data_IF_430159975888
#
_entry.id   IF_430159975888
#
_cell.length_a   1.000
_cell.length_b   1.000
_cell.length_c   1.000
_cell.angle_alpha   90.00
_cell.angle_beta   90.00
_cell.angle_gamma   90.00
#
_symmetry.space_group_name_H-M   'P 1'
#
loop_
_entity.id
_entity.type
_entity.pdbx_description
1 polymer ?
#
# COMPACT_ATOMS: atom_id res chain seq x y z
N UNK A 1 11.34 6.55 -7.99
CA UNK A 1 10.50 7.78 -8.77
C UNK A 1 10.18 8.59 -7.69
N UNK A 2 10.04 9.65 -6.77
CA UNK A 2 9.55 9.98 -5.59
C UNK A 2 8.68 10.81 -6.00
N UNK A 3 7.68 10.92 -4.95
CA UNK A 3 6.39 11.84 -4.77
C UNK A 3 7.21 13.62 -4.70
N UNK A 4 6.76 14.63 -5.32
CA UNK A 4 6.75 15.54 -4.83
C UNK A 4 7.40 15.99 -3.23
N UNK A 5 7.89 16.77 -2.58
CA UNK A 5 8.29 17.29 -1.16
C UNK A 5 6.52 17.61 -0.68
N UNK A 6 6.70 17.21 0.09
CA UNK A 6 5.22 17.53 1.09
C UNK A 6 5.51 17.56 2.26
N UNK A 7 5.52 18.33 3.04
CA UNK A 7 5.74 18.36 4.73
C UNK A 7 7.08 18.30 5.23
N UNK A 8 8.06 18.32 4.19
CA UNK A 8 9.32 17.57 4.36
C UNK A 8 9.70 16.49 3.98
N UNK A 9 8.44 15.32 3.74
CA UNK A 9 8.65 13.83 3.29
C UNK A 9 8.37 13.86 1.22
N UNK A 10 9.25 13.28 1.26
CA UNK A 10 9.39 12.84 -0.12
C UNK A 10 9.32 11.27 -0.60
N UNK A 11 8.80 10.60 0.04
CA UNK A 11 8.61 8.84 -0.37
C UNK A 11 7.62 8.96 0.65
N UNK A 12 6.77 7.34 -0.03
CA UNK A 12 5.78 6.71 0.16
C UNK A 12 6.65 5.47 0.63
N UNK A 13 6.63 4.68 1.84
CA UNK A 13 6.28 3.57 1.80
C UNK A 13 5.05 2.64 2.37
N UNK A 14 5.31 1.86 1.55
CA UNK A 14 3.80 0.55 1.22
C UNK A 14 3.71 -0.35 1.46
N UNK A 15 3.15 -1.02 2.50
CA UNK A 15 3.24 -2.10 3.08
C UNK A 15 2.32 -3.23 2.41
N UNK A 16 1.64 -4.00 1.95
CA UNK A 16 0.79 -4.83 1.22
C UNK A 16 0.33 -6.50 1.89
N UNK A 17 -0.47 -6.20 2.30
CA UNK A 17 -0.85 -7.72 2.39
C UNK A 17 -1.15 -8.64 1.42
N UNK A 18 -0.43 -9.84 1.00
CA UNK A 18 -0.96 -10.21 -0.32
C UNK A 18 -2.11 -11.35 -0.44
N UNK A 19 -2.73 -11.47 0.89
CA UNK A 19 -3.60 -12.09 1.22
C UNK A 19 -4.79 -11.34 0.95
N UNK A 20 -5.19 -10.30 2.09
CA UNK A 20 -6.49 -9.47 2.08
C UNK A 20 -6.21 -8.38 0.63
N UNK A 21 -5.36 -8.31 0.30
CA UNK A 21 -4.74 -7.48 -0.75
C UNK A 21 -5.26 -5.37 0.07
N UNK A 22 -5.11 -6.00 1.67
CA UNK A 22 -4.95 -4.39 2.20
C UNK A 22 -4.16 -3.65 2.34
N UNK A 23 -3.81 -2.75 2.20
CA UNK A 23 -2.56 -2.00 1.81
C UNK A 23 -2.68 -0.68 2.84
N UNK A 24 -1.03 -0.48 3.48
CA UNK A 24 -0.78 0.79 4.80
C UNK A 24 0.20 1.65 3.77
N UNK A 25 -0.33 2.62 4.29
CA UNK A 25 0.56 4.16 3.14
C UNK A 25 1.31 4.60 4.63
N UNK A 26 2.62 4.59 4.69
CA UNK A 26 3.43 5.57 5.40
C UNK A 26 4.18 6.83 4.73
N UNK A 27 3.71 7.43 4.76
CA UNK A 27 5.15 8.94 4.73
C UNK A 27 6.36 9.05 5.17
N UNK A 28 7.21 8.88 4.74
CA UNK A 28 8.59 9.10 5.12
C UNK A 28 9.33 9.76 4.35
N UNK A 29 10.62 10.13 5.02
CA UNK A 29 11.75 10.96 4.41
C UNK A 29 12.69 9.81 3.81
N UNK A 30 13.22 10.51 2.41
CA UNK A 30 14.40 9.41 2.19
C UNK A 30 15.63 8.94 3.08
N UNK A 31 15.63 9.65 4.07
CA UNK A 31 16.67 8.86 5.33
C UNK A 31 16.28 7.62 5.72
N UNK A 32 17.78 6.76 6.09
CA UNK A 32 17.69 5.49 6.07
C UNK A 32 17.24 5.20 7.46
N UNK A 33 17.51 5.97 8.34
CA UNK A 33 17.33 5.91 9.98
C UNK A 33 15.74 6.19 10.14
N UNK A 34 15.00 6.93 9.95
CA UNK A 34 13.84 7.08 9.99
C UNK A 34 13.05 5.80 9.27
N UNK A 35 13.43 5.44 8.58
CA UNK A 35 12.76 4.55 7.27
C UNK A 35 12.52 2.95 8.33
N UNK A 36 13.77 2.67 9.28
CA UNK A 36 13.65 1.41 9.96
C UNK A 36 12.46 1.71 10.89
N UNK A 37 12.46 2.45 11.99
CA UNK A 37 11.75 2.50 12.93
C UNK A 37 10.07 1.97 12.34
N UNK A 38 10.02 3.17 11.27
CA UNK A 38 8.73 3.14 10.23
C UNK A 38 8.32 1.76 9.14
N UNK A 39 9.40 1.02 9.12
CA UNK A 39 9.34 -0.23 8.60
C UNK A 39 8.46 -1.19 10.11
N UNK A 40 9.16 -1.23 11.41
CA UNK A 40 9.02 -2.09 12.15
C UNK A 40 7.34 -1.51 12.55
N UNK A 41 7.48 -0.27 12.65
CA UNK A 41 5.85 0.24 13.14
C UNK A 41 4.78 -0.05 12.20
N UNK A 42 5.40 -0.26 10.73
CA UNK A 42 4.29 -0.45 9.51
C UNK A 42 3.98 -1.96 9.48
N UNK A 43 4.74 -2.67 9.59
CA UNK A 43 5.05 -4.27 9.60
C UNK A 43 4.42 -4.91 11.06
N UNK A 44 5.02 -4.71 11.99
CA UNK A 44 4.86 -5.44 13.39
C UNK A 44 3.42 -4.54 13.72
N UNK A 45 3.05 -3.47 14.24
CA UNK A 45 2.21 -2.97 14.36
C UNK A 45 0.80 -2.90 13.81
N UNK A 46 0.88 -3.36 12.68
CA UNK A 46 -0.38 -3.66 11.51
C UNK A 46 -0.35 -4.64 11.12
N UNK A 47 0.51 -5.63 10.68
CA UNK A 47 0.60 -6.95 10.13
C UNK A 47 0.87 -8.05 11.28
N UNK A 48 1.43 -7.72 12.57
CA UNK A 48 2.12 -8.88 13.24
C UNK A 48 3.45 -9.33 12.54
N UNK A 49 4.17 -10.06 12.83
CA UNK A 49 4.91 -10.65 12.05
C UNK A 49 4.81 -11.82 11.13
N UNK A 50 4.45 -11.67 9.94
CA UNK A 50 4.45 -12.09 8.88
C UNK A 50 6.03 -13.25 8.40
N UNK A 51 5.70 -14.94 8.21
CA UNK A 51 6.27 -16.15 7.56
C UNK A 51 7.15 -15.42 6.64
N UNK A 52 6.73 -14.79 5.50
CA UNK A 52 7.51 -14.03 4.58
C UNK A 52 7.12 -12.71 4.24
N UNK A 53 8.39 -11.89 3.80
CA UNK A 53 8.08 -10.38 3.62
C UNK A 53 9.08 -10.45 2.11
N UNK A 54 8.22 -10.05 1.41
CA UNK A 54 8.75 -9.42 0.21
C UNK A 54 8.63 -8.37 0.03
N UNK A 55 10.18 -7.97 -0.14
CA UNK A 55 10.81 -6.34 -0.59
C UNK A 55 11.37 -6.40 -1.70
N UNK A 56 11.22 -4.94 -2.25
CA UNK A 56 11.61 -4.52 -3.62
C UNK A 56 13.31 -4.46 -3.37
N UNK A 57 13.90 -4.59 -4.49
CA UNK A 57 15.55 -4.54 -4.50
C UNK A 57 16.02 -2.72 -4.76
N UNK A 58 15.54 -2.78 -3.43
CA UNK A 58 16.04 -1.26 -2.53
C UNK A 58 17.48 -1.47 -1.64
N UNK A 59 18.60 -1.26 -2.14
CA UNK A 59 19.81 -1.22 -1.05
C UNK A 59 19.33 -0.68 0.16
N UNK A 60 18.01 -0.18 0.87
CA UNK A 60 17.68 -0.31 1.76
C UNK A 60 17.27 -1.74 3.00
N UNK A 61 16.70 -2.61 1.93
CA UNK A 61 16.39 -3.65 2.28
C UNK A 61 17.20 -5.07 2.70
N UNK A 62 18.48 -4.36 1.12
CA UNK A 62 19.31 -5.55 1.17
C UNK A 62 20.65 -5.10 2.53
N UNK A 63 20.53 -4.65 3.40
CA UNK A 63 21.33 -4.87 4.04
C UNK A 63 22.32 -5.94 5.13
N UNK A 64 23.02 -6.41 5.26
CA UNK A 64 23.60 -7.12 5.83
C UNK A 64 22.73 -7.61 7.70
N UNK A 65 22.52 -6.42 8.28
CA UNK A 65 22.06 -6.16 9.01
C UNK A 65 20.29 -6.81 8.88
N UNK A 66 19.64 -6.31 8.26
CA UNK A 66 18.48 -6.64 7.73
C UNK A 66 17.94 -8.34 7.68
N UNK A 67 19.30 -8.85 6.79
CA UNK A 67 19.03 -10.03 6.72
C UNK A 67 19.20 -11.38 8.01
N UNK A 68 20.40 -10.89 8.53
CA UNK A 68 20.47 -11.48 9.79
C UNK A 68 19.38 -11.14 10.65
N UNK A 69 18.82 -9.89 10.91
CA UNK A 69 17.74 -9.83 11.67
C UNK A 69 16.04 -10.41 11.24
N UNK A 70 16.26 -11.10 9.75
CA UNK A 70 15.02 -11.80 9.54
C UNK A 70 15.25 -13.26 9.95
N UNK A 71 16.54 -13.49 9.30
CA UNK A 71 16.76 -15.06 10.01
C UNK A 71 16.41 -14.97 11.48
N UNK A 72 16.96 -14.31 12.57
CA UNK A 72 16.64 -14.04 13.90
C UNK A 72 15.20 -14.45 14.46
N UNK A 73 14.60 -13.54 13.64
CA UNK A 73 12.98 -13.50 14.22
C UNK A 73 12.50 -14.62 13.02
N UNK A 74 13.27 -15.90 11.96
CA UNK A 74 12.31 -16.72 11.72
C UNK A 74 11.35 -16.25 10.48
N UNK A 75 12.17 -15.06 10.01
CA UNK A 75 11.29 -14.59 8.67
C UNK A 75 11.45 -14.58 7.41
N UNK A 76 11.02 -15.48 6.39
CA UNK A 76 11.70 -15.54 5.15
C UNK A 76 11.41 -13.92 4.03
N UNK A 77 13.07 -13.14 4.25
CA UNK A 77 12.59 -12.06 3.49
C UNK A 77 13.61 -12.52 2.44
N UNK A 78 12.49 -11.85 0.99
CA UNK A 78 12.39 -12.29 -0.17
C UNK A 78 12.79 -10.99 -1.34
N UNK A 79 13.84 -10.82 -1.91
CA UNK A 79 13.80 -9.81 -3.10
C UNK A 79 13.50 -9.84 -3.82
N UNK A 80 12.46 -9.17 -4.72
CA UNK A 80 12.14 -9.15 -6.00
C UNK A 80 12.31 -7.94 -6.79
N UNK A 81 13.06 -8.37 -8.37
CA UNK A 81 12.76 -7.26 -9.12
C UNK A 81 11.24 -6.59 -10.05
N UNK A 82 10.58 -7.75 -9.52
CA UNK A 82 9.64 -7.68 -10.45
C UNK A 82 8.37 -6.51 -11.02
N UNK A 83 8.37 -6.22 -11.95
CA UNK A 83 7.72 -5.17 -12.38
C UNK A 83 6.58 -5.08 -12.18
N UNK A 84 5.40 -6.52 -11.58
CA UNK A 84 4.06 -6.51 -11.15
C UNK A 84 4.04 -5.68 -9.80
N UNK A 85 5.02 -6.13 -8.86
CA UNK A 85 4.61 -5.09 -7.54
C UNK A 85 5.07 -3.73 -7.89
N UNK A 86 6.08 -3.40 -8.59
CA UNK A 86 6.59 -2.01 -8.98
C UNK A 86 5.04 -1.21 -9.13
N UNK A 87 4.19 -1.93 -10.14
CA UNK A 87 3.26 -1.80 -10.84
C UNK A 87 2.09 -1.24 -9.93
N UNK A 88 2.08 -2.59 -9.02
CA UNK A 88 0.92 -2.54 -7.19
C UNK A 88 0.93 -1.22 -7.02
N UNK A 89 2.21 -1.52 -6.65
CA UNK A 89 3.26 -0.54 -5.11
C UNK A 89 2.47 1.35 -6.13
N UNK A 90 2.91 1.26 -7.45
CA UNK A 90 2.60 3.13 -8.57
C UNK A 90 1.17 2.88 -8.49
N UNK A 91 0.75 2.07 -8.43
CA UNK A 91 -1.11 2.20 -9.01
C UNK A 91 -1.90 2.40 -7.67
N UNK A 92 -1.35 1.87 -6.22
CA UNK A 92 -1.83 1.71 -4.74
C UNK A 92 -1.79 3.30 -4.71
N UNK A 93 -0.43 3.77 -4.62
CA UNK A 93 0.11 4.77 -4.08
C UNK A 93 -0.96 5.91 -5.37
N UNK A 94 -0.94 5.87 -6.25
CA UNK A 94 -2.24 6.22 -7.62
C UNK A 94 -3.20 6.61 -7.15
N UNK A 95 -4.18 5.32 -6.42
CA UNK A 95 -5.17 5.31 -6.56
C UNK A 95 -5.81 5.89 -4.71
N UNK A 96 -4.85 5.36 -3.82
CA UNK A 96 -5.11 6.60 -2.91
C UNK A 96 -5.56 8.24 -3.21
N UNK A 97 -4.68 8.60 -4.68
CA UNK A 97 -4.62 9.75 -4.85
C UNK A 97 -6.31 10.12 -5.42
N UNK A 98 -6.46 9.47 -6.10
CA UNK A 98 -7.22 9.54 -7.20
C UNK A 98 -8.93 10.08 -6.94
N UNK A 99 -9.14 9.99 -5.62
CA UNK A 99 -10.27 10.77 -5.25
C UNK A 99 -10.58 12.37 -4.98
N UNK A 100 -9.50 13.34 -4.93
CA UNK A 100 -9.48 14.79 -5.14
C UNK A 100 -8.35 14.98 -6.36
N UNK A 101 -8.52 16.67 -6.21
CA UNK A 101 -8.41 17.27 -7.51
C UNK A 101 -6.96 17.17 -7.78
N UNK A 102 -6.50 16.89 -9.04
CA UNK A 102 -4.96 17.21 -9.30
C UNK A 102 -3.97 18.02 -8.44
N UNK A 103 -4.54 19.22 -8.66
CA UNK A 103 -3.51 20.30 -8.06
C UNK A 103 -3.18 20.01 -6.26
N UNK A 104 -4.25 19.65 -5.56
CA UNK A 104 -3.92 19.19 -3.83
C UNK A 104 -2.52 18.13 -3.86
N UNK A 105 -2.23 17.11 -4.99
CA UNK A 105 -1.32 16.44 -4.63
C UNK A 105 0.02 16.47 -5.32
N UNK A 106 0.21 17.45 -5.62
CA UNK A 106 1.21 18.14 -5.86
C UNK A 106 2.50 18.71 -5.06
N UNK A 107 1.56 19.34 -3.83
CA UNK A 107 1.60 20.14 -2.55
C UNK A 107 1.50 19.53 -1.38
N UNK A 108 0.01 18.83 -0.96
CA UNK A 108 -0.42 18.42 0.27
C UNK A 108 -0.51 16.76 0.22
N UNK A 109 -0.01 15.93 -0.47
CA UNK A 109 -0.23 14.69 -0.29
C UNK A 109 -0.38 13.69 1.07
N UNK A 110 0.80 14.06 1.73
CA UNK A 110 0.41 13.55 3.07
C UNK A 110 -0.91 13.97 4.00
N UNK A 111 -1.51 14.80 3.90
CA UNK A 111 -3.15 15.18 4.09
C UNK A 111 -3.74 14.81 3.61
N UNK A 112 -3.95 14.18 2.45
CA UNK A 112 -5.06 13.85 1.52
C UNK A 112 -4.76 12.14 1.39
N UNK A 113 -3.49 11.19 2.09
CA UNK A 113 -3.27 10.00 2.16
C UNK A 113 -3.99 9.52 2.98
N UNK A 114 -5.44 8.81 2.50
CA UNK A 114 -6.51 8.33 2.95
C UNK A 114 -6.01 6.78 3.21
N UNK A 115 -5.86 5.99 4.20
CA UNK A 115 -5.84 4.82 3.60
C UNK A 115 -6.73 3.75 3.80
N UNK A 116 -7.74 4.47 4.07
CA UNK A 116 -9.20 3.70 3.50
C UNK A 116 -9.93 4.09 2.59
N UNK A 117 -9.15 5.17 1.37
CA UNK A 117 -9.71 5.00 0.39
C UNK A 117 -9.67 3.71 -0.40
N UNK A 118 -8.70 3.11 -0.34
CA UNK A 118 -8.71 1.73 -0.92
C UNK A 118 -9.53 0.36 -0.15
N UNK A 119 -8.88 0.38 1.01
CA UNK A 119 -9.76 -0.89 1.92
C UNK A 119 -10.80 -0.97 2.05
N UNK A 120 -11.95 -0.07 1.60
CA UNK A 120 -13.02 -0.27 1.26
C UNK A 120 -13.81 -0.29 -0.72
N UNK A 121 -12.82 -0.54 -0.71
CA UNK A 121 -13.38 -1.07 -2.93
C UNK A 121 -13.43 -2.40 -2.69
N UNK A 122 -14.40 -2.95 -3.10
CA UNK A 122 -15.03 -4.26 -3.38
C UNK A 122 -14.26 -5.02 -4.53
N UNK A 123 -13.18 -5.95 -3.95
CA UNK A 123 -13.10 -6.73 -5.25
C UNK A 123 -13.24 -7.40 -6.19
N UNK A 124 -14.02 -7.62 -7.00
CA UNK A 124 -14.24 -7.87 -8.43
C UNK A 124 -14.62 -8.93 -8.43
N UNK A 125 -13.79 -9.90 -7.96
CA UNK A 125 -13.62 -11.81 -8.02
C UNK A 125 -14.27 -11.72 -6.61
N UNK A 126 -13.50 -11.45 -5.43
CA UNK A 126 -13.90 -11.65 -3.54
C UNK A 126 -15.77 -11.39 -3.50
N UNK A 127 -15.74 -10.25 -4.62
CA UNK A 127 -16.93 -9.09 -3.84
C UNK A 127 -17.26 -8.94 -2.42
N UNK A 128 -15.77 -8.75 -1.65
CA UNK A 128 -15.31 -8.23 -0.39
C UNK A 128 -14.31 -7.45 -0.60
N UNK A 129 -14.08 -6.08 0.11
CA UNK A 129 -13.13 -5.25 0.53
C UNK A 129 -12.27 -6.01 1.16
N UNK A 130 -11.02 -5.34 1.02
CA UNK A 130 -9.47 -5.40 1.64
C UNK A 130 -9.75 -5.32 2.89
N UNK A 131 -10.62 -4.84 3.51
CA UNK A 131 -10.73 -4.51 5.51
C UNK A 131 -11.11 -5.64 5.41
N UNK A 132 -12.33 -6.02 5.08
CA UNK A 132 -13.23 -7.21 5.28
C UNK A 132 -12.60 -8.76 5.33
N UNK A 133 -11.53 -8.54 3.98
CA UNK A 133 -11.26 -9.65 4.01
C UNK A 133 -10.05 -10.14 5.19
N UNK A 134 -9.48 -8.91 5.61
CA UNK A 134 -8.06 -8.75 7.04
C UNK A 134 -8.68 -8.97 8.04
N UNK A 135 -9.87 -7.89 8.70
CA UNK A 135 -10.21 -7.92 10.06
C UNK A 135 -11.71 -8.97 10.35
N UNK A 136 -12.31 -9.21 9.27
CA UNK A 136 -14.08 -9.97 9.11
C UNK A 136 -14.57 -9.09 9.67
N UNK A 137 -14.48 -7.62 9.69
CA UNK A 137 -15.56 -6.90 9.62
C UNK A 137 -15.86 -6.04 8.77
N UNK A 138 -17.42 -5.25 8.71
CA UNK A 138 -17.47 -4.78 8.00
C UNK A 138 -17.38 -3.00 8.02
N UNK A 139 -16.64 -2.57 7.21
CA UNK A 139 -16.35 -1.16 7.05
C UNK A 139 -17.67 0.10 7.32
N UNK A 140 -18.06 0.62 8.69
CA UNK A 140 -19.10 1.62 8.33
C UNK A 140 -18.35 3.10 7.79
N UNK A 141 -19.00 3.22 6.95
CA UNK A 141 -18.28 5.25 6.40
C UNK A 141 -19.27 5.92 7.62
N UNK A 142 -18.88 7.19 8.28
CA UNK A 142 -18.88 7.65 8.74
C UNK A 142 -20.58 8.51 8.86
N UNK A 143 -21.00 8.45 7.96
CA UNK A 143 -22.20 9.24 7.36
C UNK A 143 -22.65 8.09 6.42
N UNK A 144 -24.13 7.93 6.55
CA UNK A 144 -25.28 6.94 5.60
C UNK A 144 -24.98 7.37 3.86
N UNK A 145 -23.93 7.65 3.67
CA UNK A 145 -23.45 7.51 2.36
C UNK A 145 -23.57 6.66 1.89
N UNK A 146 -24.85 5.50 1.07
CA UNK A 146 -24.67 4.63 0.36
C UNK A 146 -23.81 5.47 -1.09
N UNK A 147 -22.26 5.12 -0.88
CA UNK A 147 -21.94 5.26 -2.09
C UNK A 147 -22.45 3.77 -3.29
N UNK A 148 -22.98 4.66 -4.33
CA UNK A 148 -23.24 3.78 -5.25
C UNK A 148 -22.09 2.68 -6.06
N UNK A 149 -22.96 1.30 -6.04
CA UNK A 149 -22.40 -0.07 -6.53
C UNK A 149 -21.27 0.19 -7.65
N UNK A 150 -20.02 0.02 -7.41
CA UNK A 150 -19.29 -0.90 -8.28
C UNK A 150 -18.73 0.07 -9.27
N UNK A 151 -19.00 1.13 -9.65
CA UNK A 151 -18.15 2.00 -10.51
C UNK A 151 -16.79 1.48 -10.75
N UNK A 152 -15.49 0.87 -9.52
CA UNK A 152 -14.31 0.73 -9.56
C UNK A 152 -14.25 -0.83 -10.29
N UNK A 153 -15.25 -1.76 -9.85
CA UNK A 153 -15.17 -3.20 -10.00
C UNK A 153 -15.50 -3.02 -11.69
N UNK A 154 -15.83 -2.42 -12.44
CA UNK A 154 -16.64 -2.41 -13.95
C UNK A 154 -15.34 -1.53 -14.53
N UNK A 155 -14.78 0.00 -14.11
CA UNK A 155 -13.30 0.45 -14.51
C UNK A 155 -12.09 -0.93 -14.44
N UNK A 156 -12.03 -1.27 -13.19
CA UNK A 156 -10.80 -1.89 -13.22
C UNK A 156 -10.49 -3.41 -14.45
N UNK A 157 -12.14 -3.80 -14.55
CA UNK A 157 -12.39 -5.04 -15.48
C UNK A 157 -11.79 -4.60 -17.10
N UNK A 158 -12.49 -3.24 -17.09
CA UNK A 158 -12.27 -2.61 -18.54
C UNK A 158 -10.69 -2.15 -18.64
N UNK A 159 -10.11 -1.47 -17.99
CA UNK A 159 -8.37 -1.37 -18.10
C UNK A 159 -7.96 -3.04 -18.29
N UNK A 160 -8.51 -4.23 -17.89
CA UNK A 160 -7.84 -5.64 -17.67
C UNK A 160 -8.16 -6.05 -19.30
N UNK A 161 -8.85 -5.40 -19.55
CA UNK A 161 -9.29 -5.91 -21.27
C UNK A 161 -8.25 -4.90 -22.10
N UNK A 162 -7.98 -3.96 -21.98
CA UNK A 162 -7.15 -3.12 -22.83
C UNK A 162 -5.45 -3.36 -22.61
N UNK A 163 -5.23 -4.27 -21.47
CA UNK A 163 -4.32 -4.50 -21.70
C UNK A 163 -3.25 -6.13 -22.34
N UNK A 164 -4.64 -6.47 -22.27
CA UNK A 164 -5.08 -7.87 -22.96
C UNK A 164 -4.74 -8.04 -24.49
N UNK A 165 -4.92 -6.90 -25.39
CA UNK A 165 -4.09 -6.68 -26.47
C UNK A 165 -2.87 -6.83 -27.21
#
# INVERSE_FOLDING_TARGET
MGVLISQGLDAIMVAIDLLSKREKYVPTPTSVADTANLFFDLLVRNYSLHAVIVNYLDPKFTSFLLTELMKALGVKGLMTTSYGLKLMAKWSARTACSKTPFDAWCTNWVEVLDENAYATLMGSSTKLSPFEIDTERVTRSPVGTTLSHNDYAQKSTEVRKQIVR
#
